data_IF_781726199337
#
_entry.id   IF_781726199337
#
_cell.length_a   1.000
_cell.length_b   1.000
_cell.length_c   1.000
_cell.angle_alpha   90.00
_cell.angle_beta   90.00
_cell.angle_gamma   90.00
#
_symmetry.space_group_name_H-M   'P 1'
#
loop_
_entity.id
_entity.type
_entity.pdbx_description
1 polymer ?
#
# COMPACT_ATOMS: atom_id res chain seq x y z
N UNK A 1 -6.48 6.39 16.98
CA UNK A 1 -5.66 5.55 16.46
C UNK A 1 -5.07 4.43 17.34
N UNK A 2 -4.78 3.35 17.10
CA UNK A 2 -4.38 2.18 17.81
C UNK A 2 -2.89 2.20 18.36
N UNK A 3 -2.67 2.09 19.40
CA UNK A 3 -1.60 2.16 20.43
C UNK A 3 -0.15 1.73 19.83
N UNK A 4 -0.49 0.65 19.00
CA UNK A 4 0.40 -0.47 18.21
C UNK A 4 1.37 0.41 16.97
N UNK A 5 0.07 1.04 16.17
CA UNK A 5 0.46 2.06 15.12
C UNK A 5 1.47 3.03 15.75
N UNK A 6 0.35 3.92 16.95
CA UNK A 6 1.63 4.90 17.41
C UNK A 6 3.07 4.44 17.77
N UNK A 7 2.97 2.80 18.29
CA UNK A 7 4.86 2.85 18.95
C UNK A 7 5.48 2.12 17.51
N UNK A 8 5.28 1.49 16.47
CA UNK A 8 5.46 1.78 15.17
C UNK A 8 6.18 2.94 14.31
N UNK A 9 5.34 3.65 14.33
CA UNK A 9 5.63 5.02 14.30
C UNK A 9 6.71 6.12 15.23
N UNK A 10 6.75 5.42 16.56
CA UNK A 10 7.49 6.37 17.35
C UNK A 10 8.95 5.23 16.89
N UNK A 11 8.90 4.31 16.72
CA UNK A 11 10.04 3.57 16.64
C UNK A 11 10.93 4.19 15.15
N UNK A 12 9.81 4.04 14.11
CA UNK A 12 10.88 4.36 12.87
C UNK A 12 11.14 6.02 12.84
N UNK A 13 10.54 6.59 13.73
CA UNK A 13 10.78 8.15 14.03
C UNK A 13 12.31 8.18 15.02
N UNK A 14 12.53 7.21 15.30
CA UNK A 14 14.01 7.37 16.47
C UNK A 14 14.83 6.57 15.93
N UNK A 15 14.58 5.99 15.15
CA UNK A 15 15.68 5.13 13.86
C UNK A 15 16.17 6.08 13.03
N UNK A 16 15.87 7.85 12.69
CA UNK A 16 16.95 8.42 11.83
C UNK A 16 18.19 8.61 12.91
N UNK A 17 18.26 8.69 14.45
CA UNK A 17 19.45 9.16 15.09
C UNK A 17 20.64 7.75 15.28
N UNK A 18 20.21 6.50 14.72
CA UNK A 18 20.97 5.49 15.29
C UNK A 18 21.85 3.95 14.64
N UNK A 19 21.19 4.16 13.87
CA UNK A 19 22.18 3.42 12.47
C UNK A 19 21.59 2.14 12.32
N UNK A 20 21.49 2.00 10.85
CA UNK A 20 20.56 0.06 10.42
C UNK A 20 19.62 0.05 10.59
N UNK A 21 18.00 0.28 10.63
CA UNK A 21 16.78 -0.35 10.60
C UNK A 21 16.56 -1.69 10.06
N UNK A 22 16.00 -2.26 10.77
CA UNK A 22 15.94 -3.73 10.60
C UNK A 22 14.58 -3.82 9.21
N UNK A 23 14.70 -3.16 8.43
CA UNK A 23 13.35 -3.17 6.95
C UNK A 23 12.92 -4.35 7.29
N UNK A 24 13.13 -5.69 7.27
CA UNK A 24 12.51 -6.33 7.21
C UNK A 24 11.55 -6.99 7.98
N UNK A 25 11.80 -6.40 9.49
CA UNK A 25 11.24 -6.72 10.50
C UNK A 25 9.99 -5.64 10.58
N UNK A 26 10.21 -4.73 9.97
CA UNK A 26 9.27 -3.37 10.00
C UNK A 26 8.08 -3.98 8.65
N UNK A 27 8.62 -4.09 7.42
CA UNK A 27 7.62 -5.00 6.73
C UNK A 27 6.57 -5.83 7.16
N UNK A 28 7.00 -6.74 7.74
CA UNK A 28 6.59 -8.17 8.70
C UNK A 28 5.21 -7.31 9.42
N UNK A 29 6.01 -6.61 10.18
CA UNK A 29 4.97 -6.02 11.79
C UNK A 29 3.59 -4.83 11.10
N UNK A 30 4.04 -4.32 9.78
CA UNK A 30 3.37 -3.30 8.77
C UNK A 30 2.19 -4.23 8.62
N UNK A 31 2.43 -5.97 7.68
CA UNK A 31 1.58 -6.84 7.47
C UNK A 31 0.77 -7.22 8.89
N UNK A 32 0.98 -7.57 9.24
CA UNK A 32 0.71 -8.20 11.01
C UNK A 32 -0.16 -7.52 11.55
N UNK A 33 -0.01 -6.23 11.42
CA UNK A 33 -0.56 -4.62 12.17
C UNK A 33 -2.14 -4.86 11.08
N UNK A 34 -1.60 -4.76 9.82
CA UNK A 34 -2.80 -4.15 8.97
C UNK A 34 -3.86 -5.56 8.62
N UNK A 35 -3.99 -6.91 9.30
CA UNK A 35 -4.73 -7.67 9.24
C UNK A 35 -5.66 -7.49 10.90
N UNK A 36 -4.40 -7.40 11.81
CA UNK A 36 -5.24 -7.33 12.81
C UNK A 36 -6.16 -5.75 13.36
N UNK A 37 -6.36 -5.20 12.17
CA UNK A 37 -6.79 -3.33 12.70
C UNK A 37 -7.67 -3.55 11.48
N UNK A 38 -8.82 -2.96 12.10
CA UNK A 38 -9.98 -2.99 11.53
C UNK A 38 -10.55 -1.61 11.44
N UNK A 39 -10.44 -0.31 12.30
CA UNK A 39 -10.70 0.99 12.37
C UNK A 39 -9.53 1.68 11.11
N UNK A 40 -10.80 2.61 10.81
CA UNK A 40 -10.09 3.28 9.31
C UNK A 40 -9.08 4.44 9.80
N UNK A 41 -8.85 5.16 10.73
CA UNK A 41 -7.79 5.71 11.44
C UNK A 41 -6.56 5.31 11.39
N UNK A 42 -6.79 4.05 11.88
CA UNK A 42 -5.10 3.12 12.04
C UNK A 42 -4.82 2.39 11.00
N UNK A 43 -5.90 1.94 10.22
CA UNK A 43 -5.38 1.92 8.67
C UNK A 43 -5.00 3.09 8.20
N UNK A 44 -5.33 4.31 8.31
CA UNK A 44 -4.55 5.19 7.33
C UNK A 44 -3.52 5.06 7.97
N UNK A 45 -3.17 5.42 9.12
CA UNK A 45 -1.79 5.03 9.92
C UNK A 45 -0.95 4.75 9.24
N UNK A 46 -1.19 3.34 9.39
CA UNK A 46 -0.22 2.17 8.97
C UNK A 46 0.37 2.55 7.59
N UNK A 47 -0.82 2.66 6.23
CA UNK A 47 -0.87 3.21 4.97
C UNK A 47 0.26 4.24 4.67
N UNK A 48 0.30 4.98 5.99
CA UNK A 48 1.60 6.15 5.90
C UNK A 48 2.88 5.75 6.35
N UNK A 49 2.78 4.91 7.33
CA UNK A 49 4.35 3.85 7.79
C UNK A 49 4.76 3.12 6.58
N UNK A 50 3.65 2.86 5.96
CA UNK A 50 3.89 1.83 4.63
C UNK A 50 4.78 2.43 3.58
N UNK A 51 4.20 3.63 3.58
CA UNK A 51 4.65 4.67 2.37
C UNK A 51 5.97 5.55 2.58
N UNK A 52 6.18 5.62 3.80
CA UNK A 52 7.58 6.43 4.36
C UNK A 52 9.18 5.49 4.09
N UNK A 53 8.33 3.83 4.93
CA UNK A 53 9.01 2.97 4.68
C UNK A 53 9.85 3.06 2.73
N UNK A 54 8.80 2.35 2.15
CA UNK A 54 8.78 2.81 0.75
C UNK A 54 9.50 3.57 0.05
N UNK A 55 9.45 4.93 0.80
CA UNK A 55 10.09 5.95 0.22
C UNK A 55 11.30 6.48 0.41
N UNK A 56 11.99 5.78 1.98
CA UNK A 56 13.44 5.29 2.12
C UNK A 56 14.16 4.64 1.43
N UNK A 57 13.45 3.14 1.66
CA UNK A 57 14.13 2.30 0.13
C UNK A 57 14.10 2.79 -1.10
N UNK A 58 13.51 3.71 -2.06
CA UNK A 58 13.36 4.39 -3.17
C UNK A 58 14.70 4.83 -3.13
N UNK A 59 15.22 5.63 -2.24
CA UNK A 59 16.16 6.64 -2.35
C UNK A 59 17.48 5.98 -1.87
N UNK A 60 17.03 4.98 -1.34
CA UNK A 60 18.52 3.83 -1.17
C UNK A 60 18.72 3.06 -2.38
N UNK A 61 17.53 2.65 -2.92
CA UNK A 61 17.94 1.67 -4.49
C UNK A 61 18.43 2.77 -5.24
N UNK A 62 17.72 3.95 -5.57
CA UNK A 62 18.50 4.95 -6.29
C UNK A 62 19.91 4.88 -6.20
N UNK A 63 20.60 5.39 -4.86
CA UNK A 63 22.17 5.78 -4.77
C UNK A 63 22.86 4.08 -5.21
N UNK A 64 22.33 3.12 -4.92
CA UNK A 64 23.02 1.76 -5.36
C UNK A 64 22.90 1.53 -6.71
N UNK A 65 22.07 2.20 -7.76
CA UNK A 65 21.59 1.88 -9.38
C UNK A 65 20.63 0.70 -9.07
N UNK A 66 19.73 0.56 -8.06
CA UNK A 66 19.03 -0.96 -8.50
C UNK A 66 17.65 -0.07 -9.44
N UNK A 67 16.74 -1.38 -9.56
CA UNK A 67 15.83 -1.24 -10.62
C UNK A 67 14.58 -0.45 -9.64
N UNK A 68 14.17 0.92 -9.65
CA UNK A 68 13.23 1.61 -9.42
C UNK A 68 11.50 0.68 -9.93
N UNK A 69 11.64 0.80 -10.95
CA UNK A 69 10.50 0.54 -12.00
C UNK A 69 9.71 -0.96 -11.17
N UNK A 70 11.01 -2.57 -11.14
CA UNK A 70 10.56 -3.31 -10.85
C UNK A 70 9.83 -3.04 -8.65
N UNK A 71 10.38 -1.91 -7.86
CA UNK A 71 10.23 -1.52 -6.70
C UNK A 71 8.77 -0.86 -6.63
N UNK A 72 8.55 -0.12 -8.19
CA UNK A 72 7.47 0.67 -7.51
C UNK A 72 6.19 0.08 -8.19
N UNK A 73 6.54 -1.26 -9.46
CA UNK A 73 5.82 -2.11 -9.59
C UNK A 73 4.65 -2.89 -8.28
N UNK A 74 6.08 -3.45 -7.66
CA UNK A 74 5.69 -4.30 -6.38
C UNK A 74 5.00 -3.38 -5.10
N UNK A 75 5.47 -2.11 -4.65
CA UNK A 75 5.10 -0.71 -3.77
C UNK A 75 3.40 -1.34 -4.24
N UNK A 76 3.34 -0.67 -5.72
CA UNK A 76 1.36 -0.87 -6.04
C UNK A 76 0.94 -1.81 -5.73
N UNK A 77 1.32 -2.97 -5.97
CA UNK A 77 0.71 -4.59 -5.69
C UNK A 77 0.36 -4.57 -4.25
N UNK A 78 1.75 -4.03 -3.51
CA UNK A 78 0.85 -4.15 -1.79
C UNK A 78 0.47 -3.21 -1.33
N UNK A 79 0.08 -1.94 -1.94
CA UNK A 79 -0.88 -1.16 -1.86
C UNK A 79 -2.61 -1.70 -2.28
N UNK A 80 -2.62 -2.18 -3.37
CA UNK A 80 -3.91 -2.47 -4.02
C UNK A 80 -4.13 -3.71 -3.28
N UNK A 81 -2.77 -4.80 -2.43
CA UNK A 81 -3.31 -5.89 -1.66
C UNK A 81 -3.98 -5.25 0.01
N UNK A 82 -3.66 -4.36 0.23
CA UNK A 82 -4.09 -3.46 1.65
C UNK A 82 -5.38 -3.44 1.06
N UNK A 83 -6.20 -2.01 0.28
CA UNK A 83 -7.33 -1.81 -0.17
C UNK A 83 -8.33 -3.05 -0.22
N UNK A 84 -7.88 -3.80 -1.22
CA UNK A 84 -8.54 -4.85 -1.18
C UNK A 84 -8.72 -5.97 0.03
N UNK A 85 -8.17 -5.73 1.17
CA UNK A 85 -8.18 -6.52 2.53
C UNK A 85 -9.40 -6.02 3.29
N UNK A 86 -8.95 -4.27 3.02
CA UNK A 86 -9.90 -3.04 3.26
C UNK A 86 -11.60 -3.71 3.12
N UNK A 87 -11.71 -4.06 2.12
CA UNK A 87 -12.81 -4.37 1.18
C UNK A 87 -13.50 -5.68 1.27
N UNK A 88 -13.00 -6.32 2.01
CA UNK A 88 -13.01 -7.77 2.44
C UNK A 88 -14.49 -7.97 3.23
N UNK A 89 -15.60 -8.45 3.02
CA UNK A 89 -16.90 -9.07 3.65
C UNK A 89 -16.65 -10.13 3.99
N UNK A 90 -16.81 -11.11 4.57
CA UNK A 90 -16.64 -12.52 5.04
C UNK A 90 -15.91 -13.27 3.63
N UNK A 91 -14.72 -12.56 3.41
CA UNK A 91 -14.06 -13.22 2.34
C UNK A 91 -14.51 -12.90 0.65
N UNK A 92 -15.39 -12.63 0.71
CA UNK A 92 -15.74 -11.54 -0.50
C UNK A 92 -15.98 -10.31 -0.81
N UNK A 93 -15.09 -9.71 -2.22
CA UNK A 93 -14.63 -8.34 -1.89
C UNK A 93 -16.28 -7.87 -2.05
N UNK A 94 -16.00 -6.83 -1.41
CA UNK A 94 -17.39 -5.92 -1.28
C UNK A 94 -16.92 -4.58 -2.70
N UNK A 95 -18.10 -4.49 -3.51
CA UNK A 95 -17.67 -3.33 -4.56
C UNK A 95 -18.04 -2.16 -3.72
N UNK A 96 -18.84 -2.01 -3.26
CA UNK A 96 -19.56 -0.49 -2.45
C UNK A 96 -18.18 0.02 -1.29
N UNK A 97 -17.51 -1.21 -0.70
CA UNK A 97 -16.39 -0.47 -0.16
C UNK A 97 -15.16 0.06 -1.24
N UNK A 98 -14.72 -0.69 -1.63
CA UNK A 98 -13.75 -0.65 -2.47
C UNK A 98 -14.10 0.61 -3.51
N UNK A 99 -15.11 1.22 -3.85
CA UNK A 99 -15.55 2.29 -4.50
C UNK A 99 -15.24 3.46 -3.10
N UNK A 100 -15.83 2.88 -1.92
CA UNK A 100 -15.37 4.19 -1.00
C UNK A 100 -13.99 4.28 -0.86
N UNK A 101 -13.45 3.40 -0.24
CA UNK A 101 -11.89 3.35 -0.06
C UNK A 101 -11.09 4.01 -1.35
N UNK A 102 -11.36 3.30 -2.22
CA UNK A 102 -10.21 4.24 -3.61
C UNK A 102 -10.85 5.66 -3.85
N UNK A 103 -12.19 6.00 -3.69
CA UNK A 103 -12.24 7.22 -3.87
C UNK A 103 -11.77 8.00 -2.55
N UNK A 104 -11.44 7.58 -1.48
CA UNK A 104 -11.05 8.35 -0.07
C UNK A 104 -9.29 8.42 -0.64
N UNK A 105 -8.83 7.55 -1.55
CA UNK A 105 -7.43 7.29 -1.41
C UNK A 105 -6.57 8.49 -2.45
N UNK A 106 -8.03 8.45 -3.61
CA UNK A 106 -7.90 10.02 -4.93
C UNK A 106 -8.14 11.18 -3.79
N UNK A 107 -8.84 11.12 -3.02
CA UNK A 107 -8.96 12.44 -2.60
C UNK A 107 -7.93 12.96 -1.89
N UNK A 108 -6.94 12.26 -1.14
CA UNK A 108 -6.06 12.40 -0.59
C UNK A 108 -4.98 12.39 -1.22
N UNK A 109 -5.05 12.21 -2.62
CA UNK A 109 -3.62 12.19 -3.69
C UNK A 109 -3.29 10.91 -3.15
N UNK A 110 -3.48 9.94 -2.68
CA UNK A 110 -2.69 8.72 -2.34
C UNK A 110 -2.65 7.97 -3.44
N UNK A 111 -3.67 7.88 -4.72
CA UNK A 111 -4.17 7.07 -5.54
C UNK A 111 -4.78 8.05 -6.82
N UNK A 112 -4.03 7.85 -8.22
CA UNK A 112 -4.64 8.71 -9.52
C UNK A 112 -5.89 8.02 -9.77
N UNK A 113 -6.91 8.79 -10.42
CA UNK A 113 -8.39 8.78 -10.46
C UNK A 113 -8.35 7.73 -11.89
N UNK A 114 -7.51 7.59 -12.73
CA UNK A 114 -7.17 6.58 -13.69
C UNK A 114 -6.78 5.05 -13.16
N UNK A 115 -6.29 5.06 -11.98
CA UNK A 115 -6.06 3.87 -11.46
C UNK A 115 -6.86 2.57 -11.79
N UNK A 116 -6.55 1.15 -12.13
CA UNK A 116 -7.43 -0.12 -12.38
C UNK A 116 -8.04 -0.67 -11.41
N UNK A 117 -8.04 -0.14 -9.87
CA UNK A 117 -8.29 -0.90 -9.05
C UNK A 117 -9.87 0.21 -8.84
N UNK A 118 -9.31 1.23 -8.96
CA UNK A 118 -10.61 2.09 -8.97
C UNK A 118 -11.70 2.43 -10.46
N UNK A 119 -11.27 1.67 -11.23
CA UNK A 119 -12.08 1.72 -12.57
C UNK A 119 -12.27 0.13 -12.23
N UNK A 120 -12.33 -0.37 -11.39
CA UNK A 120 -13.23 -1.75 -11.27
C UNK A 120 -13.75 -1.65 -10.14
N UNK A 121 -13.72 -0.86 -9.21
CA UNK A 121 -14.83 -0.42 -8.28
C UNK A 121 -15.43 0.52 -8.65
N UNK A 122 -15.40 1.18 -10.02
CA UNK A 122 -16.63 1.90 -10.43
C UNK A 122 -17.64 1.18 -11.55
N UNK A 123 -16.77 -0.43 -11.41
CA UNK A 123 -17.49 -1.50 -12.58
C UNK A 123 -17.62 -1.59 -13.69
N UNK A 124 -15.70 -1.16 -14.17
CA UNK A 124 -15.26 -1.59 -14.99
C UNK A 124 -14.60 -2.96 -14.93
N UNK A 125 -15.35 -4.22 -15.37
CA UNK A 125 -14.86 -5.53 -15.04
C UNK A 125 -13.19 -5.67 -16.02
N UNK A 126 -12.94 -4.59 -17.00
CA UNK A 126 -12.35 -5.29 -17.46
C UNK A 126 -10.85 -4.45 -17.18
N UNK A 127 -10.79 -3.77 -16.12
CA UNK A 127 -9.86 -2.62 -15.93
C UNK A 127 -8.69 -3.17 -15.39
N UNK A 128 -8.02 -4.76 -15.42
CA UNK A 128 -7.11 -5.23 -15.37
C UNK A 128 -6.58 -6.24 -16.83
N UNK A 129 -7.18 -6.13 -17.73
CA UNK A 129 -7.26 -6.62 -18.80
C UNK A 129 -5.57 -6.37 -19.49
N UNK A 130 -5.52 -5.15 -19.87
CA UNK A 130 -3.88 -4.64 -20.13
C UNK A 130 -2.91 -5.09 -19.10
N UNK A 131 -2.71 -5.41 -17.83
CA UNK A 131 -1.93 -6.15 -16.76
C UNK A 131 -2.15 -7.61 -17.22
N UNK A 132 -3.27 -8.63 -17.95
CA UNK A 132 -2.97 -10.12 -17.56
C UNK A 132 -2.90 -10.10 -19.01
N UNK A 133 -2.55 -9.45 -20.23
CA UNK A 133 -2.04 -9.81 -21.40
C UNK A 133 -0.79 -9.96 -21.15
N UNK A 134 0.21 -11.01 -21.58
CA UNK A 134 1.45 -11.25 -21.52
C UNK A 134 2.16 -10.05 -22.56
N UNK A 135 2.90 -9.26 -22.26
CA UNK A 135 3.46 -7.94 -23.23
C UNK A 135 3.94 -9.24 -24.45
N UNK A 136 3.26 -9.00 -25.97
CA UNK A 136 3.63 -9.17 -27.23
C UNK A 136 4.97 -8.06 -27.53
N UNK A 137 6.54 -9.08 -27.22
CA UNK A 137 7.67 -8.21 -27.66
C UNK A 137 7.19 -8.62 -28.83
N UNK A 138 7.43 -6.68 -29.64
CA UNK A 138 7.68 -6.95 -30.84
C UNK A 138 8.71 -6.52 -31.11
#
# INVERSE_FOLDING_TARGET
>A
MDQRVIDLWDRLMAYGESGTAPLAAIRGEVLELHEAITDEESRLGLMRIFNLVCDLVAVHLEDIGGDLEAFAQHRQGQIWMFLRAECLVDGVLDRSRLRHVTGREVQAGRMTADDPLRHYALGDDAAFDEFLEPRRRH
#
